data_IF_859626105758
#
_entry.id   IF_859626105758
#
_cell.length_a   1.000
_cell.length_b   1.000
_cell.length_c   1.000
_cell.angle_alpha   90.00
_cell.angle_beta   90.00
_cell.angle_gamma   90.00
#
_symmetry.space_group_name_H-M   'P 1'
#
loop_
_entity.id
_entity.type
_entity.pdbx_description
1 polymer ?
#
# COMPACT_ATOMS: atom_id res chain seq x y z
N UNK A 1 15.98 -22.46 27.83
CA UNK A 1 16.35 -21.73 26.28
C UNK A 1 15.38 -21.61 25.50
N UNK A 2 14.52 -22.50 25.11
CA UNK A 2 13.52 -22.57 24.09
C UNK A 2 12.04 -21.69 24.37
N UNK A 3 11.29 -22.26 25.26
CA UNK A 3 10.60 -21.36 25.94
C UNK A 3 11.04 -20.03 26.48
N UNK A 4 11.82 -19.78 26.44
CA UNK A 4 12.43 -18.56 26.68
C UNK A 4 12.09 -17.06 25.37
N UNK A 5 13.23 -17.92 24.13
CA UNK A 5 13.19 -17.26 22.91
C UNK A 5 11.84 -17.24 22.69
N UNK A 6 10.47 -18.24 23.19
CA UNK A 6 9.56 -18.20 22.88
C UNK A 6 8.25 -16.97 23.45
N UNK A 7 8.67 -16.99 24.44
CA UNK A 7 8.12 -15.81 25.32
C UNK A 7 8.55 -14.38 25.19
N UNK A 8 9.51 -14.22 24.42
CA UNK A 8 10.36 -12.62 24.33
C UNK A 8 9.95 -12.58 22.97
N UNK A 9 9.32 -13.87 21.76
CA UNK A 9 8.62 -13.49 20.76
C UNK A 9 6.96 -13.22 21.03
N UNK A 10 6.86 -13.66 21.82
CA UNK A 10 4.89 -13.43 22.05
C UNK A 10 5.31 -11.89 22.88
N UNK A 11 5.71 -11.44 23.33
CA UNK A 11 6.27 -10.22 23.58
C UNK A 11 6.22 -9.02 22.65
N UNK A 12 6.89 -9.30 22.07
CA UNK A 12 7.48 -8.57 20.45
C UNK A 12 8.58 -9.23 19.21
N UNK A 13 7.22 -9.23 18.73
CA UNK A 13 7.34 -10.27 17.13
C UNK A 13 8.55 -8.71 16.53
N UNK A 14 8.96 -8.05 16.87
CA UNK A 14 9.58 -7.31 15.82
C UNK A 14 11.31 -7.64 16.09
N UNK A 15 11.18 -8.23 16.89
CA UNK A 15 12.82 -8.88 17.89
C UNK A 15 13.37 -9.56 16.97
N UNK A 16 14.62 -9.03 16.38
CA UNK A 16 15.92 -9.48 15.57
C UNK A 16 16.54 -10.67 16.33
N UNK A 17 16.83 -11.65 15.57
CA UNK A 17 17.76 -12.67 15.80
C UNK A 17 18.72 -12.42 16.75
N UNK A 18 19.34 -10.71 16.11
CA UNK A 18 20.60 -10.48 17.49
C UNK A 18 20.40 -10.58 18.66
N UNK A 19 19.38 -9.65 18.51
CA UNK A 19 18.50 -9.48 19.93
C UNK A 19 18.18 -10.68 20.66
N UNK A 20 17.43 -11.41 20.58
CA UNK A 20 17.51 -12.35 21.06
C UNK A 20 18.46 -13.72 21.15
N UNK A 21 19.45 -13.51 20.42
CA UNK A 21 20.81 -13.86 21.02
C UNK A 21 21.27 -12.70 22.40
N UNK A 22 21.68 -11.50 22.69
CA UNK A 22 21.92 -10.74 23.32
C UNK A 22 21.05 -11.19 24.77
N UNK A 23 19.76 -11.15 24.50
CA UNK A 23 18.86 -11.26 25.41
C UNK A 23 18.96 -12.52 26.33
N UNK A 24 19.10 -13.65 25.62
CA UNK A 24 19.12 -14.94 25.94
C UNK A 24 20.80 -15.09 26.44
N UNK A 25 21.52 -14.63 26.20
CA UNK A 25 23.04 -14.29 26.86
C UNK A 25 22.83 -13.62 27.84
N UNK A 26 22.25 -12.58 28.21
CA UNK A 26 21.95 -11.55 29.31
C UNK A 26 21.16 -12.42 30.54
N UNK A 27 20.21 -13.84 29.84
CA UNK A 27 19.20 -13.85 30.91
C UNK A 27 20.08 -15.53 31.43
N UNK A 28 20.79 -16.08 30.58
CA UNK A 28 21.13 -17.28 30.94
C UNK A 28 22.89 -17.48 31.30
N UNK A 29 23.55 -16.10 30.95
CA UNK A 29 25.03 -15.77 31.01
C UNK A 29 25.86 -16.98 30.19
N UNK A 30 25.07 -17.37 29.04
CA UNK A 30 25.35 -18.23 27.88
C UNK A 30 25.22 -17.62 26.52
N UNK A 31 26.67 -17.28 26.25
CA UNK A 31 26.48 -16.71 24.37
C UNK A 31 26.28 -17.68 23.82
N UNK A 32 25.01 -17.44 22.87
CA UNK A 32 24.72 -18.67 21.65
C UNK A 32 24.77 -17.85 20.68
N UNK A 33 25.34 -18.57 19.81
CA UNK A 33 25.19 -17.88 17.97
C UNK A 33 23.79 -18.43 17.51
N UNK A 34 23.55 -16.77 16.89
CA UNK A 34 22.37 -16.22 16.20
C UNK A 34 21.80 -17.38 15.52
N UNK A 35 22.71 -18.36 14.68
CA UNK A 35 22.49 -19.56 14.07
C UNK A 35 21.61 -20.90 14.23
N UNK A 36 22.03 -20.89 16.04
CA UNK A 36 21.24 -21.93 16.96
C UNK A 36 19.99 -21.62 17.49
N UNK A 37 19.97 -20.04 17.79
CA UNK A 37 19.14 -19.33 18.04
C UNK A 37 17.76 -19.49 16.34
N UNK A 38 18.00 -18.91 15.48
CA UNK A 38 16.79 -19.24 13.96
C UNK A 38 16.90 -20.71 14.45
N UNK A 39 17.79 -21.75 14.35
CA UNK A 39 17.22 -23.42 14.44
C UNK A 39 16.31 -23.52 15.40
N UNK A 40 16.07 -22.82 16.82
CA UNK A 40 15.33 -23.54 17.81
C UNK A 40 14.14 -22.44 17.20
N UNK A 41 14.24 -21.37 16.91
CA UNK A 41 12.81 -20.43 16.61
C UNK A 41 12.02 -21.63 15.47
N UNK A 42 12.76 -21.86 13.95
CA UNK A 42 12.15 -22.36 13.27
C UNK A 42 11.95 -23.91 13.47
N UNK A 43 12.37 -24.81 14.63
CA UNK A 43 11.99 -25.67 15.10
C UNK A 43 10.59 -25.82 15.91
N UNK A 44 10.74 -24.72 16.41
CA UNK A 44 8.84 -24.03 17.25
C UNK A 44 8.10 -24.08 16.43
N UNK A 45 8.26 -24.15 14.64
CA UNK A 45 7.17 -23.85 14.01
C UNK A 45 6.79 -22.19 13.80
N UNK A 46 7.93 -21.27 14.38
CA UNK A 46 7.47 -19.83 13.73
C UNK A 46 8.08 -19.78 12.47
N UNK A 47 7.02 -19.09 11.33
CA UNK A 47 7.74 -18.77 10.50
C UNK A 47 8.74 -17.15 10.76
N UNK A 48 9.75 -17.05 10.05
CA UNK A 48 10.15 -16.19 10.01
C UNK A 48 10.17 -15.01 8.67
N UNK A 49 8.83 -14.45 8.58
CA UNK A 49 8.68 -14.06 7.34
C UNK A 49 9.10 -12.62 7.30
N UNK A 50 10.13 -11.54 6.04
CA UNK A 50 9.88 -10.82 6.14
C UNK A 50 8.45 -9.83 5.56
N UNK A 51 8.30 -9.20 6.99
CA UNK A 51 7.32 -8.62 7.18
C UNK A 51 7.55 -7.17 6.60
N UNK A 52 6.47 -6.95 5.43
CA UNK A 52 6.28 -5.48 5.26
C UNK A 52 5.85 -4.55 6.22
N UNK A 53 6.49 -4.12 7.20
CA UNK A 53 6.27 -2.95 7.96
C UNK A 53 5.35 -1.56 7.18
N UNK A 54 4.38 -1.37 7.09
CA UNK A 54 3.53 -0.30 7.05
C UNK A 54 4.29 0.91 7.80
N UNK A 55 4.13 2.17 7.70
CA UNK A 55 4.34 2.84 8.33
C UNK A 55 3.28 3.15 9.62
N UNK A 56 3.18 2.88 10.78
CA UNK A 56 2.10 2.98 12.08
C UNK A 56 1.61 4.02 11.75
N UNK A 57 1.97 5.46 11.45
CA UNK A 57 1.11 6.56 11.64
C UNK A 57 0.29 6.90 10.24
N UNK A 58 0.05 5.57 9.37
CA UNK A 58 -0.76 5.75 8.12
C UNK A 58 -2.04 5.45 8.40
N UNK A 59 -1.56 3.91 9.48
CA UNK A 59 -2.61 2.61 10.28
C UNK A 59 -3.43 3.58 11.20
N UNK A 60 -3.46 4.50 11.52
CA UNK A 60 -4.69 5.18 12.43
C UNK A 60 -6.15 4.65 12.24
N UNK A 61 -6.53 4.55 13.20
CA UNK A 61 -8.04 4.20 12.96
C UNK A 61 -8.78 5.67 12.06
N UNK A 62 -8.38 6.65 12.83
CA UNK A 62 -8.89 7.86 12.03
C UNK A 62 -8.86 7.90 10.66
N UNK A 63 -7.16 7.43 10.41
CA UNK A 63 -6.59 7.98 8.80
C UNK A 63 -8.16 6.50 8.00
N UNK A 64 -7.89 5.81 8.88
CA UNK A 64 -8.81 4.49 7.94
C UNK A 64 -10.14 4.50 7.53
N UNK A 65 -10.72 5.22 8.94
CA UNK A 65 -11.92 5.93 9.06
C UNK A 65 -12.14 6.85 7.47
N UNK A 66 -11.72 7.57 7.67
CA UNK A 66 -11.34 9.02 6.92
C UNK A 66 -11.49 8.38 5.17
N UNK A 67 -10.34 7.70 4.97
CA UNK A 67 -10.39 6.56 3.87
C UNK A 67 -11.50 6.00 3.61
N UNK A 68 -12.26 5.03 4.27
CA UNK A 68 -13.48 4.59 4.34
C UNK A 68 -14.72 5.19 3.85
N UNK A 69 -14.91 6.23 4.34
CA UNK A 69 -16.00 7.37 4.11
C UNK A 69 -15.93 8.14 2.90
N UNK A 70 -14.55 8.90 2.51
CA UNK A 70 -14.21 8.97 1.19
C UNK A 70 -14.36 8.02 -0.14
N UNK A 71 -14.10 6.64 0.27
CA UNK A 71 -14.43 5.97 -0.70
C UNK A 71 -15.53 5.28 -0.88
N UNK A 72 -16.32 5.53 0.16
CA UNK A 72 -17.90 5.06 0.51
C UNK A 72 -18.54 5.86 -0.82
N UNK A 73 -18.27 7.48 -0.39
CA UNK A 73 -18.80 8.49 -1.14
C UNK A 73 -18.27 8.56 -2.53
N UNK A 74 -17.35 8.12 -2.91
CA UNK A 74 -16.52 8.23 -4.35
C UNK A 74 -17.44 7.29 -5.21
N UNK A 75 -17.39 5.78 -4.23
CA UNK A 75 -18.55 4.92 -5.32
C UNK A 75 -20.01 5.04 -5.69
N UNK A 76 -20.80 5.79 -4.37
CA UNK A 76 -22.12 6.16 -4.71
C UNK A 76 -22.69 6.96 -5.59
N UNK A 77 -21.55 8.01 -5.99
CA UNK A 77 -21.98 8.86 -6.49
C UNK A 77 -21.64 9.03 -8.27
N UNK A 78 -20.91 8.07 -8.92
CA UNK A 78 -20.87 8.13 -10.11
C UNK A 78 -20.48 7.35 -10.84
N UNK A 79 -19.69 6.14 -10.28
CA UNK A 79 -19.57 4.83 -11.33
C UNK A 79 -18.16 4.44 -12.02
N UNK A 80 -18.06 4.16 -12.60
CA UNK A 80 -16.43 3.95 -13.68
C UNK A 80 -16.85 4.97 -15.10
N UNK A 81 -16.28 5.67 -15.03
CA UNK A 81 -16.96 6.98 -16.12
C UNK A 81 -15.67 6.32 -17.47
N UNK A 82 -14.41 5.98 -17.56
CA UNK A 82 -13.88 5.85 -18.60
C UNK A 82 -12.98 4.91 -18.26
N UNK A 83 -12.81 3.39 -19.00
CA UNK A 83 -11.94 2.41 -19.45
C UNK A 83 -11.28 2.10 -20.33
N UNK A 84 -9.82 2.14 -20.57
CA UNK A 84 -9.22 1.34 -21.82
C UNK A 84 -8.50 0.13 -21.22
N UNK A 85 -8.34 -0.96 -22.41
CA UNK A 85 -7.64 -2.25 -22.34
C UNK A 85 -6.19 -1.81 -23.22
N UNK A 86 -5.00 -2.00 -22.49
CA UNK A 86 -3.83 -1.63 -23.44
C UNK A 86 -2.96 -3.33 -23.34
N UNK A 87 -2.16 -3.16 -23.88
CA UNK A 87 -1.38 -4.23 -24.04
C UNK A 87 0.25 -3.43 -24.45
N UNK A 88 0.90 -3.75 -22.82
CA UNK A 88 2.34 -3.87 -22.83
C UNK A 88 2.28 -2.99 -21.68
N UNK A 89 3.40 -1.95 -21.36
CA UNK A 89 3.62 -1.41 -19.66
C UNK A 89 3.22 0.08 -20.10
N UNK A 90 2.77 0.83 -18.70
CA UNK A 90 2.59 2.18 -18.64
C UNK A 90 3.80 2.87 -19.09
N UNK A 91 3.66 4.34 -19.30
CA UNK A 91 5.09 4.98 -19.57
C UNK A 91 4.36 6.41 -19.50
N UNK A 92 4.96 7.87 -19.11
CA UNK A 92 4.37 9.17 -19.10
C UNK A 92 3.65 9.27 -20.53
N UNK A 93 4.30 9.07 -21.52
CA UNK A 93 3.55 9.24 -22.98
C UNK A 93 2.01 8.86 -22.88
N UNK A 94 1.84 7.28 -22.99
CA UNK A 94 0.65 6.52 -23.14
C UNK A 94 -0.57 6.63 -21.35
N UNK A 95 0.24 7.14 -20.34
CA UNK A 95 -0.50 7.46 -19.52
C UNK A 95 -1.19 9.04 -19.71
N UNK A 96 -0.36 10.21 -20.33
CA UNK A 96 -1.35 11.57 -20.46
C UNK A 96 -1.70 11.38 -21.89
N UNK A 97 -1.81 10.47 -22.72
CA UNK A 97 -2.34 10.37 -23.54
C UNK A 97 -3.90 9.58 -23.36
N UNK A 98 -3.90 8.50 -22.14
CA UNK A 98 -5.01 8.48 -21.36
C UNK A 98 -5.57 9.30 -20.90
N UNK A 99 -5.14 10.00 -19.97
CA UNK A 99 -5.96 10.73 -18.88
C UNK A 99 -6.44 12.08 -20.22
N UNK A 100 -5.75 12.51 -20.91
CA UNK A 100 -6.02 13.32 -21.85
C UNK A 100 -7.66 13.13 -22.46
N UNK A 101 -7.91 11.31 -23.24
CA UNK A 101 -8.57 10.84 -23.41
C UNK A 101 -10.22 10.98 -22.75
N UNK A 102 -9.40 10.86 -21.33
CA UNK A 102 -10.64 10.62 -19.84
C UNK A 102 -10.91 12.06 -19.77
N UNK A 103 -10.21 12.65 -19.87
CA UNK A 103 -11.08 14.59 -19.55
C UNK A 103 -11.41 14.89 -20.79
N UNK A 104 -11.12 14.78 -22.24
CA UNK A 104 -12.26 14.97 -23.29
C UNK A 104 -13.70 14.27 -22.97
N UNK A 105 -13.85 12.92 -22.79
CA UNK A 105 -15.02 12.43 -22.56
C UNK A 105 -15.90 12.84 -21.36
N UNK A 106 -15.08 13.13 -19.77
CA UNK A 106 -15.75 13.56 -19.33
C UNK A 106 -16.55 15.27 -19.27
N UNK A 107 -15.48 16.30 -20.08
CA UNK A 107 -16.13 17.26 -21.13
C UNK A 107 -17.09 17.19 -21.69
N UNK A 108 -17.12 15.97 -22.18
CA UNK A 108 -18.05 16.00 -23.53
C UNK A 108 -19.45 15.26 -23.08
N UNK A 109 -19.36 13.85 -22.45
CA UNK A 109 -20.26 13.10 -21.50
C UNK A 109 -20.95 13.89 -20.13
N UNK A 110 -20.38 14.48 -19.50
CA UNK A 110 -20.58 14.80 -18.15
C UNK A 110 -20.64 16.36 -18.24
N UNK A 111 -20.60 17.25 -19.12
CA UNK A 111 -20.80 18.68 -19.60
C UNK A 111 -20.18 19.31 -18.00
N UNK A 112 -18.78 18.65 -17.74
CA UNK A 112 -17.67 19.38 -16.68
C UNK A 112 -17.20 20.06 -17.25
N UNK A 113 -16.88 21.78 -16.91
CA UNK A 113 -15.63 22.24 -17.07
C UNK A 113 -14.30 21.31 -16.84
N UNK A 114 -13.12 21.77 -17.75
CA UNK A 114 -11.97 20.91 -16.54
C UNK A 114 -11.41 21.79 -15.76
N UNK A 115 -12.31 23.07 -15.46
CA UNK A 115 -11.81 23.65 -14.02
C UNK A 115 -11.89 22.98 -12.66
N UNK A 116 -13.54 22.33 -12.96
CA UNK A 116 -14.13 21.76 -12.23
C UNK A 116 -13.68 20.17 -11.77
N UNK A 117 -12.67 20.02 -12.42
CA UNK A 117 -12.28 18.46 -12.84
C UNK A 117 -10.71 18.58 -11.47
N UNK A 118 -10.62 17.75 -10.82
CA UNK A 118 -9.44 17.11 -9.67
C UNK A 118 -9.15 15.99 -9.99
N UNK A 119 -7.84 15.70 -10.93
CA UNK A 119 -7.22 14.43 -11.18
C UNK A 119 -6.78 13.93 -9.76
N UNK A 120 -7.31 12.64 -9.23
CA UNK A 120 -5.94 12.42 -8.02
C UNK A 120 -5.65 11.07 -9.00
N UNK A 121 -4.26 11.00 -8.65
CA UNK A 121 -3.23 9.63 -9.17
C UNK A 121 -2.49 9.15 -8.19
N UNK A 122 -2.12 7.97 -7.80
CA UNK A 122 -1.08 7.24 -7.26
C UNK A 122 0.52 8.20 -7.34
N UNK A 123 1.07 7.70 -6.33
CA UNK A 123 2.79 8.19 -6.89
C UNK A 123 3.52 7.23 -7.78
N UNK A 124 2.77 6.46 -8.46
CA UNK A 124 3.58 5.31 -9.66
C UNK A 124 4.73 6.50 -10.46
N UNK A 125 5.54 5.48 -10.60
CA UNK A 125 6.74 6.62 -11.94
C UNK A 125 6.34 7.07 -13.15
N UNK A 126 4.97 6.52 -13.58
CA UNK A 126 4.99 6.90 -14.79
C UNK A 126 3.88 8.00 -14.46
N UNK A 127 3.33 8.05 -13.80
CA UNK A 127 2.76 9.55 -13.73
C UNK A 127 3.26 11.08 -13.10
N UNK A 128 5.23 11.05 -13.66
CA UNK A 128 5.72 12.09 -13.14
C UNK A 128 5.43 13.13 -14.07
N UNK A 129 4.83 13.09 -15.01
CA UNK A 129 4.30 14.37 -15.75
C UNK A 129 2.75 14.31 -16.25
N UNK A 130 2.54 14.43 -15.22
CA UNK A 130 0.81 14.56 -15.40
C UNK A 130 -0.13 16.03 -15.01
N UNK A 131 1.22 16.54 -14.87
CA UNK A 131 0.52 17.94 -14.84
C UNK A 131 0.63 18.79 -16.36
N UNK A 132 1.45 17.92 -17.24
CA UNK A 132 1.42 18.63 -18.86
C UNK A 132 -0.33 18.45 -19.37
N UNK A 133 -0.85 17.78 -18.66
CA UNK A 133 -2.30 17.49 -19.18
C UNK A 133 -3.53 17.96 -18.27
N UNK A 134 -2.72 18.20 -17.04
CA UNK A 134 -4.00 18.45 -16.32
C UNK A 134 -4.03 20.12 -15.13
N UNK A 135 -4.27 20.98 -14.60
CA UNK A 135 -3.79 21.74 -13.83
C UNK A 135 -4.06 21.61 -12.48
N UNK A 136 -5.31 20.98 -12.15
CA UNK A 136 -6.19 20.37 -10.91
C UNK A 136 -5.57 19.29 -10.42
N UNK A 137 -4.28 18.87 -10.17
CA UNK A 137 -3.97 17.61 -9.67
C UNK A 137 -3.65 17.33 -8.29
N UNK A 138 -4.28 16.31 -7.49
CA UNK A 138 -3.96 15.35 -6.16
C UNK A 138 -3.38 14.28 -6.56
N UNK A 139 -1.88 14.45 -5.80
CA UNK A 139 -1.18 13.47 -5.38
C UNK A 139 -1.16 12.43 -4.21
N UNK A 140 -1.43 11.40 -4.38
CA UNK A 140 -1.62 10.48 -3.01
C UNK A 140 -0.08 10.61 -2.88
N UNK A 141 0.20 10.73 -1.24
CA UNK A 141 0.99 9.80 -0.57
C UNK A 141 1.77 7.88 -1.25
N UNK A 142 2.88 8.06 -1.10
CA UNK A 142 3.03 7.09 -1.50
C UNK A 142 2.64 5.91 -0.13
N UNK A 143 2.20 4.64 -1.25
CA UNK A 143 1.85 3.53 -0.48
C UNK A 143 0.35 4.17 0.27
N UNK A 144 -0.27 4.08 -0.47
CA UNK A 144 -2.00 4.93 0.02
C UNK A 144 -2.93 4.05 -0.74
N UNK A 145 -2.75 2.77 -0.74
CA UNK A 145 -3.20 1.54 -1.53
C UNK A 145 -4.94 2.20 -1.41
N UNK A 146 -5.35 2.44 -0.11
CA UNK A 146 -6.89 2.28 0.51
C UNK A 146 -7.37 3.73 0.65
N UNK A 147 -6.75 4.48 -0.34
CA UNK A 147 -6.74 5.41 -0.96
C UNK A 147 -7.02 6.04 -2.58
N UNK A 148 -6.56 4.71 -3.05
CA UNK A 148 -7.30 4.54 -4.28
C UNK A 148 -8.33 4.25 -4.66
N UNK A 149 -9.59 4.47 -4.96
CA UNK A 149 -10.96 3.84 -4.97
C UNK A 149 -10.89 2.54 -5.67
N UNK A 150 -10.17 2.61 -7.09
CA UNK A 150 -9.74 1.68 -8.45
C UNK A 150 -8.94 0.23 -7.60
N UNK A 151 -8.59 0.53 -6.62
CA UNK A 151 -7.72 -0.76 -6.04
C UNK A 151 -8.95 -1.80 -5.32
N UNK A 152 -10.00 -1.10 -4.70
CA UNK A 152 -10.77 -1.83 -4.22
C UNK A 152 -11.77 -2.36 -5.21
N UNK A 153 -12.39 -1.67 -6.27
CA UNK A 153 -13.17 -2.24 -7.40
C UNK A 153 -12.22 -3.32 -7.91
N UNK A 154 -10.65 -3.45 -7.98
CA UNK A 154 -9.74 -4.31 -8.68
C UNK A 154 -10.02 -5.77 -7.80
N UNK A 155 -9.98 -5.68 -6.46
CA UNK A 155 -10.06 -6.85 -5.76
C UNK A 155 -11.29 -7.36 -5.82
N UNK A 156 -12.30 -6.71 -6.13
CA UNK A 156 -13.64 -7.24 -6.23
C UNK A 156 -13.78 -8.37 -7.54
N UNK A 157 -13.00 -7.50 -8.84
CA UNK A 157 -12.56 -8.06 -10.05
C UNK A 157 -11.93 -9.16 -9.89
N UNK A 158 -11.42 -9.55 -9.04
CA UNK A 158 -10.34 -10.82 -9.08
C UNK A 158 -11.00 -12.23 -8.28
N UNK A 159 -12.07 -11.64 -8.21
CA UNK A 159 -13.03 -12.95 -7.17
C UNK A 159 -13.92 -13.69 -8.25
N UNK A 160 -14.21 -12.82 -9.17
CA UNK A 160 -15.01 -13.30 -10.12
C UNK A 160 -14.82 -14.49 -10.92
#
# INVERSE_FOLDING_TARGET
MVQFLLEMLRGDLDLTLRQLTDMLEGHSGVGVLVQRVKNHVDAACFMLNQMHKEPQYKNTLLNKEKCRDYLVQLQDEHGLVYFETRFGSNRYANTNEFITKLLRHVHLERELLLSDVVLVLDNAPFHCRAEQVIETLLRLDPYSPILTPVENDSRHLSHR
#
